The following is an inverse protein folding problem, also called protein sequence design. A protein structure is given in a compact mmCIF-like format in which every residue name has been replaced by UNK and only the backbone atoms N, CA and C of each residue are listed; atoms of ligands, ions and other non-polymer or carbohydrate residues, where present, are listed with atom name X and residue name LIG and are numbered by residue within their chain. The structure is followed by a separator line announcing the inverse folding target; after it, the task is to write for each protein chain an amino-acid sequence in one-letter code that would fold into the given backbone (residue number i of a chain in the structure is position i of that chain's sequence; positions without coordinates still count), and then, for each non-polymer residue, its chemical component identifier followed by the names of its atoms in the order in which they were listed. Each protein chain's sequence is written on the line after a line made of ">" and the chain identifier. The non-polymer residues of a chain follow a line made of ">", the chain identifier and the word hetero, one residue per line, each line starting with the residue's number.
data_IF_680160696725
#
_entry.id   IF_680160696725
#
_cell.length_a   1.000
_cell.length_b   1.000
_cell.length_c   1.000
_cell.angle_alpha   90.00
_cell.angle_beta   90.00
_cell.angle_gamma   90.00
#
_symmetry.space_group_name_H-M   'P 1'
#
loop_
_entity.id
_entity.type
_entity.pdbx_description
1 polymer ?
#
# COMPACT_ATOMS: atom_id res chain seq x y z
N UNK A 1 -25.77 -8.14 -15.27
CA UNK A 1 -26.05 -6.29 -14.43
C UNK A 1 -26.07 -6.82 -13.23
N UNK A 2 -25.55 -5.90 -12.42
CA UNK A 2 -25.29 -6.08 -10.89
C UNK A 2 -26.58 -5.01 -10.13
N UNK A 3 -27.18 -6.35 -9.38
CA UNK A 3 -28.75 -5.43 -9.17
C UNK A 3 -28.52 -4.73 -8.11
N UNK A 4 -28.83 -3.89 -7.85
CA UNK A 4 -28.54 -2.67 -6.72
C UNK A 4 -30.20 -2.84 -5.74
N UNK A 5 -29.63 -2.73 -4.75
CA UNK A 5 -31.44 -2.43 -3.79
C UNK A 5 -30.54 -1.29 -3.03
N UNK A 6 -31.42 -0.70 -2.57
CA UNK A 6 -31.68 0.41 -1.65
C UNK A 6 -30.83 -0.15 -0.28
N UNK A 7 -29.94 0.63 -0.13
CA UNK A 7 -28.90 0.02 1.65
C UNK A 7 -27.73 -0.25 1.23
N UNK A 8 -27.60 -0.71 -0.20
CA UNK A 8 -26.26 -1.53 -0.84
C UNK A 8 -24.73 -0.22 -0.46
N UNK A 9 -24.08 -0.36 -0.39
CA UNK A 9 -22.67 0.41 -0.29
C UNK A 9 -22.33 0.43 -2.16
N UNK A 10 -22.31 1.33 -2.17
CA UNK A 10 -22.10 0.95 -4.39
C UNK A 10 -20.82 2.30 -3.92
N UNK A 11 -20.22 2.40 -5.26
CA UNK A 11 -19.18 3.55 -5.86
C UNK A 11 -19.25 3.10 -7.24
N UNK A 12 -19.15 4.76 -7.95
CA UNK A 12 -18.49 5.00 -9.50
C UNK A 12 -17.55 4.17 -9.43
N UNK A 13 -17.65 3.69 -11.16
CA UNK A 13 -16.86 2.97 -12.02
C UNK A 13 -15.76 3.44 -11.65
N UNK A 14 -15.44 4.72 -11.39
CA UNK A 14 -14.08 5.08 -11.10
C UNK A 14 -13.06 5.10 -9.10
N UNK A 15 -14.16 4.52 -8.85
CA UNK A 15 -14.51 4.42 -7.58
C UNK A 15 -13.69 5.76 -6.47
N UNK A 16 -14.37 6.86 -6.94
CA UNK A 16 -13.71 8.67 -6.72
C UNK A 16 -14.81 8.76 -5.79
N UNK A 17 -16.02 8.29 -5.77
CA UNK A 17 -17.12 8.64 -4.85
C UNK A 17 -17.66 7.12 -4.32
N UNK A 18 -17.79 7.06 -3.14
CA UNK A 18 -18.47 5.89 -2.64
C UNK A 18 -20.04 6.34 -1.54
N UNK A 19 -20.84 5.68 -1.54
CA UNK A 19 -22.10 5.94 -0.60
C UNK A 19 -22.37 4.62 -0.34
N UNK A 20 -23.84 5.05 0.17
CA UNK A 20 -24.83 4.18 0.73
C UNK A 20 -26.23 4.45 -0.64
N UNK A 21 -26.52 4.06 -1.31
CA UNK A 21 -27.36 3.83 -2.02
C UNK A 21 -28.99 4.30 -1.08
N UNK A 22 -29.54 5.22 -1.06
CA UNK A 22 -30.49 5.35 -0.33
C UNK A 22 -31.77 5.34 -1.32
N UNK A 23 -32.02 5.67 -2.64
CA UNK A 23 -32.85 5.82 -3.32
C UNK A 23 -32.75 5.21 -4.67
N UNK A 24 -33.79 4.87 -5.71
CA UNK A 24 -33.93 4.50 -7.01
C UNK A 24 -34.95 4.91 -7.65
N UNK A 25 -34.83 6.06 -9.02
CA UNK A 25 -35.80 6.51 -9.66
C UNK A 25 -35.16 6.34 -10.95
N UNK A 26 -35.97 5.26 -11.35
CA UNK A 26 -35.86 4.68 -13.10
C UNK A 26 -34.66 4.19 -13.08
N UNK A 27 -33.72 4.81 -13.84
CA UNK A 27 -32.43 4.41 -14.30
C UNK A 27 -30.96 5.22 -13.14
N UNK A 28 -31.65 5.92 -12.17
CA UNK A 28 -30.70 7.03 -11.34
C UNK A 28 -31.09 6.48 -10.54
N UNK A 29 -29.94 6.34 -9.27
CA UNK A 29 -29.78 6.12 -7.91
C UNK A 29 -28.79 7.03 -6.83
N UNK A 30 -29.46 7.16 -6.39
CA UNK A 30 -29.27 8.60 -5.28
C UNK A 30 -28.18 7.49 -4.11
N UNK A 31 -27.06 8.13 -3.65
CA UNK A 31 -25.88 7.85 -3.16
C UNK A 31 -25.35 8.85 -1.87
N UNK A 32 -25.94 8.49 -0.72
CA UNK A 32 -25.42 9.26 0.91
C UNK A 32 -24.19 9.57 0.66
N UNK A 33 -22.99 10.20 0.43
CA UNK A 33 -21.58 10.29 0.92
C UNK A 33 -21.31 10.25 2.64
N UNK A 34 -20.24 10.01 2.54
CA UNK A 34 -19.67 9.85 3.93
C UNK A 34 -20.02 11.17 4.69
N UNK A 35 -19.47 12.14 3.58
CA UNK A 35 -20.06 13.68 3.86
C UNK A 35 -20.90 13.91 3.84
N UNK A 36 -22.15 13.14 4.06
CA UNK A 36 -23.38 14.21 4.11
C UNK A 36 -24.28 14.53 3.01
N UNK A 37 -23.48 14.55 1.80
CA UNK A 37 -23.60 14.98 0.67
C UNK A 37 -24.46 14.13 -0.17
N UNK A 38 -25.58 14.33 -0.95
CA UNK A 38 -25.76 13.52 -1.83
C UNK A 38 -26.19 13.52 -3.23
N UNK A 39 -25.55 12.30 -3.91
CA UNK A 39 -25.34 12.42 -5.21
C UNK A 39 -26.01 11.42 -6.25
N UNK A 40 -26.58 11.90 -7.35
CA UNK A 40 -27.19 11.36 -8.01
C UNK A 40 -26.30 10.47 -8.98
N UNK A 41 -26.57 9.35 -9.33
CA UNK A 41 -25.92 8.60 -10.21
C UNK A 41 -26.70 7.52 -11.19
N UNK A 42 -26.23 7.39 -12.53
CA UNK A 42 -27.00 6.51 -13.27
C UNK A 42 -26.58 4.98 -12.98
N UNK A 43 -27.48 3.98 -12.78
CA UNK A 43 -27.48 2.85 -12.02
C UNK A 43 -26.43 1.92 -12.87
N UNK A 44 -26.21 2.18 -14.10
CA UNK A 44 -24.78 1.95 -15.31
C UNK A 44 -23.62 2.27 -14.70
N UNK A 45 -23.31 3.12 -14.06
CA UNK A 45 -22.26 3.59 -13.63
C UNK A 45 -22.04 3.52 -11.97
N UNK A 46 -22.57 2.58 -11.55
CA UNK A 46 -22.14 2.09 -10.41
C UNK A 46 -21.69 0.65 -10.21
N UNK A 47 -20.83 0.63 -9.48
CA UNK A 47 -20.78 -0.92 -9.04
C UNK A 47 -20.55 -1.37 -7.41
N UNK A 48 -20.80 -2.97 -7.09
CA UNK A 48 -20.73 -2.31 -5.45
C UNK A 48 -19.49 -2.33 -5.15
N UNK A 49 -19.02 -1.65 -3.88
CA UNK A 49 -18.23 -1.11 -3.23
C UNK A 49 -17.23 -2.20 -2.90
N UNK A 50 -16.00 -2.25 -3.69
CA UNK A 50 -14.77 -3.02 -2.84
C UNK A 50 -14.06 -2.11 -2.01
N UNK A 51 -13.88 -2.46 -1.12
CA UNK A 51 -12.81 -1.52 -0.05
C UNK A 51 -10.97 -1.62 -0.97
N UNK A 52 -10.88 -0.72 -1.44
CA UNK A 52 -9.70 -0.09 -1.79
C UNK A 52 -8.63 -1.31 -1.14
N UNK A 53 -7.96 -1.93 -2.24
CA UNK A 53 -6.90 -3.34 -1.87
C UNK A 53 -5.54 -2.61 -0.66
N UNK A 54 -6.48 -2.42 0.83
CA UNK A 54 -4.72 -1.81 1.56
C UNK A 54 -3.83 -2.45 1.44
N UNK A 55 -2.94 -2.39 0.49
CA UNK A 55 -1.91 -3.08 0.48
C UNK A 55 -1.32 -3.84 1.85
N UNK A 56 -1.83 -4.35 2.47
CA UNK A 56 -0.89 -5.46 3.48
C UNK A 56 0.41 -4.67 4.14
N UNK A 57 0.07 -3.75 4.91
CA UNK A 57 1.19 -2.71 5.72
C UNK A 57 1.92 -3.89 6.13
N UNK A 58 2.96 -4.80 5.82
CA UNK A 58 4.24 -5.44 6.14
C UNK A 58 4.64 -5.21 7.21
N UNK A 59 4.16 -5.15 8.07
CA UNK A 59 5.10 -4.99 9.33
C UNK A 59 5.81 -5.70 10.00
N UNK A 60 6.68 -5.53 10.20
CA UNK A 60 7.77 -6.25 10.93
C UNK A 60 7.11 -7.20 12.22
N UNK A 61 6.94 -8.42 11.74
CA UNK A 61 6.34 -9.21 12.99
C UNK A 61 7.48 -10.03 13.38
N UNK A 62 8.61 -9.71 13.81
CA UNK A 62 9.62 -10.43 13.80
C UNK A 62 11.35 -9.73 13.62
N UNK A 63 12.12 -10.21 13.96
CA UNK A 63 13.50 -9.58 14.39
C UNK A 63 13.95 -9.45 12.91
N UNK A 64 14.27 -8.41 12.27
CA UNK A 64 15.22 -8.62 11.56
C UNK A 64 16.71 -9.81 10.92
N UNK A 65 16.37 -10.92 9.89
CA UNK A 65 17.23 -12.02 9.30
C UNK A 65 18.75 -11.05 9.48
N UNK A 66 19.56 -11.43 10.41
CA UNK A 66 21.10 -11.61 10.11
C UNK A 66 21.91 -12.53 9.28
N UNK A 67 22.24 -12.18 7.91
CA UNK A 67 22.61 -13.10 6.82
C UNK A 67 23.63 -12.46 6.27
N UNK A 68 24.30 -13.54 6.03
CA UNK A 68 25.53 -12.99 4.81
C UNK A 68 25.38 -12.04 3.84
N UNK A 69 25.19 -11.17 3.20
CA UNK A 69 24.35 -10.73 1.87
C UNK A 69 26.10 -11.43 1.11
N UNK A 70 25.12 -11.86 0.04
CA UNK A 70 26.12 -12.25 -1.23
C UNK A 70 26.26 -10.87 -2.24
N UNK A 71 27.51 -11.66 -3.04
CA UNK A 71 27.99 -9.90 -3.71
C UNK A 71 27.03 -8.95 -4.35
N UNK A 72 25.94 -10.00 -5.28
CA UNK A 72 24.66 -9.23 -6.07
C UNK A 72 23.99 -8.67 -4.54
N UNK A 73 23.57 -9.06 -3.56
CA UNK A 73 22.46 -8.70 -2.79
C UNK A 73 23.37 -7.31 -1.96
N UNK A 74 24.61 -6.91 -2.32
CA UNK A 74 25.74 -5.53 -1.94
C UNK A 74 25.52 -4.77 -2.99
N UNK A 75 25.36 -5.53 -4.35
CA UNK A 75 24.92 -4.47 -5.12
C UNK A 75 23.73 -4.14 -5.56
N UNK A 76 22.70 -5.09 -5.14
CA UNK A 76 21.30 -4.45 -5.16
C UNK A 76 21.21 -3.60 -4.09
N UNK A 77 21.87 -3.59 -2.65
CA UNK A 77 21.78 -2.73 -1.89
C UNK A 77 21.90 -1.62 -1.86
N UNK A 78 23.48 -1.42 -2.72
CA UNK A 78 23.80 -0.26 -3.19
C UNK A 78 23.23 0.73 -4.44
N UNK A 79 22.50 -0.04 -5.18
CA UNK A 79 21.49 0.57 -6.65
C UNK A 79 20.50 1.07 -5.81
N UNK A 80 19.98 1.32 -4.75
CA UNK A 80 18.54 1.73 -3.85
C UNK A 80 18.99 2.93 -4.23
N UNK A 81 17.99 3.77 -4.78
CA UNK A 81 18.02 5.65 -4.61
C UNK A 81 18.03 5.80 -3.85
N UNK A 82 18.29 6.85 -3.27
CA UNK A 82 18.36 7.87 -1.84
C UNK A 82 17.10 8.11 -1.45
N UNK A 83 16.23 8.56 -2.76
CA UNK A 83 14.72 8.86 -2.13
C UNK A 83 14.05 7.54 -1.36
N UNK A 84 14.00 6.55 -1.87
CA UNK A 84 13.70 5.39 -1.43
C UNK A 84 14.27 5.17 -0.52
N UNK A 85 15.22 5.30 -0.19
CA UNK A 85 16.36 4.76 1.18
C UNK A 85 15.37 5.73 2.41
N UNK A 86 15.45 7.21 2.01
CA UNK A 86 14.52 7.75 2.89
C UNK A 86 13.41 8.04 2.81
N UNK A 87 12.83 7.47 2.18
CA UNK A 87 11.27 6.79 2.43
C UNK A 87 10.97 5.82 3.32
N UNK A 88 12.26 4.74 3.16
CA UNK A 88 12.20 3.30 3.79
C UNK A 88 12.27 4.08 5.51
N UNK A 89 13.51 4.35 5.56
CA UNK A 89 13.77 5.23 6.96
C UNK A 89 13.33 5.41 7.85
N UNK A 90 12.01 6.35 6.83
CA UNK A 90 10.89 7.08 7.62
C UNK A 90 9.75 6.12 8.07
N UNK A 91 9.50 5.16 7.37
CA UNK A 91 8.42 3.72 8.34
C UNK A 91 9.16 2.86 8.73
N UNK A 92 10.17 2.72 8.59
CA UNK A 92 11.23 1.85 9.39
C UNK A 92 11.04 2.43 11.21
N UNK A 93 11.50 3.98 10.90
CA UNK A 93 12.17 4.38 12.44
C UNK A 93 10.36 5.09 13.09
N UNK A 94 9.28 5.10 12.21
CA UNK A 94 8.30 5.71 13.13
C UNK A 94 7.21 4.33 13.04
N UNK A 95 7.64 3.35 13.47
CA UNK A 95 6.75 1.47 13.41
C UNK A 95 7.72 1.54 15.23
N UNK A 96 8.85 2.55 15.67
CA UNK A 96 9.80 1.74 16.48
C UNK A 96 8.59 2.59 17.91
N UNK A 97 7.70 2.52 18.17
CA UNK A 97 7.13 3.75 19.29
C UNK A 97 6.42 3.03 20.42
N UNK A 98 7.28 1.64 20.76
CA UNK A 98 7.22 0.45 21.60
C UNK A 98 8.17 0.62 22.19
N UNK A 99 8.35 -0.47 23.44
CA UNK A 99 8.92 -0.64 24.52
C UNK A 99 10.38 -1.58 24.35
N UNK A 100 10.18 -2.42 23.13
CA UNK A 100 12.09 -2.57 22.53
C UNK A 100 12.36 -1.45 21.77
N UNK A 101 13.21 -0.29 21.72
CA UNK A 101 13.66 0.65 21.13
C UNK A 101 14.46 -0.32 19.85
N UNK A 102 13.89 -0.07 18.82
CA UNK A 102 14.79 -0.85 17.89
C UNK A 102 15.85 0.19 17.35
N UNK A 103 16.69 -0.08 16.71
CA UNK A 103 17.98 0.58 16.81
C UNK A 103 17.81 1.32 14.83
N UNK A 104 17.49 2.52 15.20
CA UNK A 104 17.06 3.47 14.04
C UNK A 104 17.97 2.62 12.70
N UNK A 105 17.35 2.81 11.52
CA UNK A 105 17.75 2.33 10.23
C UNK A 105 19.05 2.99 10.09
N UNK A 106 19.55 3.93 9.80
CA UNK A 106 20.83 4.16 9.23
C UNK A 106 22.17 3.48 9.99
N UNK A 107 21.52 2.92 11.58
CA UNK A 107 22.89 2.00 11.80
C UNK A 107 22.50 0.65 11.81
N UNK A 108 21.88 0.19 10.98
CA UNK A 108 21.40 -1.23 10.71
C UNK A 108 22.63 -1.62 9.84
N UNK A 109 23.29 -2.62 9.92
CA UNK A 109 24.03 -3.68 8.94
C UNK A 109 23.37 -3.69 8.08
N UNK A 110 24.37 -4.25 6.79
CA UNK A 110 23.58 -3.73 5.48
C UNK A 110 23.02 -5.10 5.23
N UNK A 111 22.99 -6.31 6.00
CA UNK A 111 21.75 -7.63 6.22
C UNK A 111 20.80 -6.99 6.56
N UNK A 112 20.70 -6.36 7.50
CA UNK A 112 19.33 -6.00 8.08
C UNK A 112 18.46 -4.57 7.86
N UNK A 113 19.26 -3.64 6.97
CA UNK A 113 18.92 -2.95 6.04
C UNK A 113 18.33 -3.55 4.76
N UNK A 114 18.66 -4.48 3.92
CA UNK A 114 18.22 -4.77 2.68
C UNK A 114 16.97 -5.49 3.07
N UNK A 115 16.82 -6.09 4.19
CA UNK A 115 15.84 -6.72 4.23
C UNK A 115 14.35 -5.64 5.08
N UNK A 116 15.00 -4.35 5.67
CA UNK A 116 13.86 -3.61 5.95
C UNK A 116 13.94 -2.82 5.34
N UNK A 117 14.16 -2.91 3.71
CA UNK A 117 14.14 -2.87 2.60
C UNK A 117 12.87 -3.28 1.77
N UNK A 118 13.32 -4.46 1.53
CA UNK A 118 12.06 -5.63 1.05
C UNK A 118 10.83 -5.49 1.66
N UNK A 119 10.97 -5.52 3.10
CA UNK A 119 9.67 -5.29 3.85
C UNK A 119 8.85 -4.14 3.40
N UNK A 120 9.26 -3.04 3.65
CA UNK A 120 8.84 -1.69 3.62
C UNK A 120 8.88 -1.13 2.31
N UNK A 121 9.72 -1.39 1.26
CA UNK A 121 9.34 -1.02 -0.42
C UNK A 121 8.18 -1.56 -0.87
N UNK A 122 7.46 -2.52 -0.85
CA UNK A 122 5.83 -2.54 -1.36
C UNK A 122 5.03 -1.65 -1.04
N UNK A 123 5.35 -1.08 0.83
CA UNK A 123 4.71 0.10 0.98
C UNK A 123 4.62 1.50 0.86
N UNK A 124 5.52 1.44 0.39
CA UNK A 124 5.89 2.73 -0.38
C UNK A 124 4.79 3.35 -1.33
N UNK A 125 4.51 4.77 -1.54
CA UNK A 125 3.53 5.15 -2.59
C UNK A 125 3.98 5.08 -4.15
N UNK A 126 2.76 4.67 -4.92
CA UNK A 126 3.10 4.33 -6.10
C UNK A 126 3.97 5.18 -7.28
N UNK A 127 3.51 5.84 -6.70
CA UNK A 127 4.06 7.71 -7.89
C UNK A 127 5.91 7.20 -7.10
N UNK A 128 6.36 7.03 -6.06
CA UNK A 128 8.00 7.00 -5.82
C UNK A 128 8.38 5.76 -6.29
N UNK A 129 7.18 4.63 -6.50
CA UNK A 129 8.02 3.06 -7.13
C UNK A 129 7.59 3.36 -8.21
N UNK A 130 7.32 3.86 -9.28
CA UNK A 130 6.84 3.93 -10.97
C UNK A 130 8.38 4.23 -11.54
N UNK A 131 9.16 4.76 -10.84
CA UNK A 131 10.23 5.30 -11.96
C UNK A 131 11.61 3.79 -11.66
N UNK A 132 10.83 3.28 -10.40
CA UNK A 132 12.01 2.11 -9.59
C UNK A 132 11.78 0.56 -9.66
N UNK A 133 10.67 0.33 -10.96
CA UNK A 133 9.90 -1.03 -10.63
C UNK A 133 10.90 -2.10 -10.91
N UNK A 134 11.88 -1.71 -11.98
CA UNK A 134 13.31 -3.15 -11.54
C UNK A 134 13.52 -3.25 -10.76
N UNK A 135 13.74 -2.55 -9.45
CA UNK A 135 14.46 -2.53 -8.23
C UNK A 135 13.44 -3.07 -7.71
N UNK A 136 12.19 -3.12 -7.45
CA UNK A 136 11.20 -3.78 -6.86
C UNK A 136 11.18 -5.12 -6.90
N UNK A 137 11.01 -5.51 -8.63
CA UNK A 137 11.16 -6.53 -8.95
C UNK A 137 11.99 -7.42 -8.19
N UNK A 138 13.54 -7.10 -8.63
CA UNK A 138 14.77 -7.17 -8.23
C UNK A 138 14.78 -7.32 -6.72
N UNK A 139 13.86 -7.02 -5.74
CA UNK A 139 14.03 -7.29 -4.01
C UNK A 139 12.96 -7.80 -3.43
N UNK A 140 12.09 -7.91 -4.70
CA UNK A 140 10.69 -9.05 -4.64
C UNK A 140 11.75 -10.55 -4.47
N UNK A 141 12.65 -10.91 -5.96
CA UNK A 141 12.95 -12.03 -6.30
C UNK A 141 13.94 -12.96 -5.22
N UNK A 142 14.46 -12.00 -4.87
CA UNK A 142 15.26 -12.29 -3.71
C UNK A 142 14.97 -12.96 -2.75
N UNK A 143 13.77 -12.74 -2.09
CA UNK A 143 13.06 -13.34 -1.07
C UNK A 143 12.80 -14.27 -0.95
N UNK A 144 13.01 -15.40 -2.47
CA UNK A 144 12.48 -16.41 -2.75
C UNK A 144 13.53 -17.59 -3.40
N UNK A 145 14.71 -16.78 -2.85
CA UNK A 145 16.52 -17.95 -3.18
C UNK A 145 17.00 -17.82 -1.65
#
# INVERSE_FOLDING_TARGET
>A
MAQFSIGDHVSDLKGAHDGKLVDIEGSTGYVMQSNGVEVDFPLSQLKPYEPPKVSEIRTLSGPLRDRLLTPAQKTLLASVPPSLINAIAKSYDAGSDGESSRPPFATLPESKRLEAIRIYLPTLPQRLLASHMNLVVAMRDIAKS
#
